data_IF_007572720917
#
_entry.id   IF_007572720917
#
_cell.length_a   1.000
_cell.length_b   1.000
_cell.length_c   1.000
_cell.angle_alpha   90.00
_cell.angle_beta   90.00
_cell.angle_gamma   90.00
#
_symmetry.space_group_name_H-M   'P 1'
#
loop_
_entity.id
_entity.type
_entity.pdbx_description
1 polymer ?
#
# COMPACT_ATOMS: atom_id res chain seq x y z
N UNK A 1 -22.36 -25.24 -18.94
CA UNK A 1 -22.06 -23.71 -19.09
C UNK A 1 -20.69 -24.14 -17.95
N UNK A 2 -19.25 -23.87 -18.66
CA UNK A 2 -18.45 -23.21 -18.50
C UNK A 2 -17.95 -22.16 -16.82
N UNK A 3 -17.10 -22.95 -16.37
CA UNK A 3 -16.90 -21.81 -15.39
C UNK A 3 -16.38 -20.57 -16.01
N UNK A 4 -17.10 -19.13 -15.44
CA UNK A 4 -16.48 -18.16 -15.82
C UNK A 4 -14.99 -18.21 -15.59
N UNK A 5 -13.83 -18.12 -16.36
CA UNK A 5 -12.47 -18.71 -16.18
C UNK A 5 -11.75 -17.32 -16.00
N UNK A 6 -12.14 -16.88 -15.77
CA UNK A 6 -12.39 -14.41 -16.12
C UNK A 6 -11.23 -14.31 -14.80
N UNK A 7 -11.43 -15.13 -13.36
CA UNK A 7 -11.02 -14.97 -12.01
C UNK A 7 -10.27 -15.61 -11.61
N UNK A 8 -9.60 -16.53 -11.93
CA UNK A 8 -8.74 -17.39 -11.25
C UNK A 8 -7.88 -17.01 -10.50
N UNK A 9 -7.57 -16.05 -10.21
CA UNK A 9 -6.54 -14.78 -9.66
C UNK A 9 -6.56 -14.30 -8.17
N UNK A 10 -6.47 -14.11 -7.63
CA UNK A 10 -5.94 -13.19 -5.92
C UNK A 10 -7.69 -12.80 -5.82
N UNK A 11 -8.39 -12.10 -6.73
CA UNK A 11 -9.24 -11.06 -6.56
C UNK A 11 -10.61 -12.31 -6.70
N UNK A 12 -10.51 -13.77 -6.98
CA UNK A 12 -11.90 -14.67 -7.07
C UNK A 12 -13.04 -13.81 -7.85
N UNK A 13 -13.66 -14.57 -7.93
CA UNK A 13 -15.29 -14.35 -7.84
C UNK A 13 -16.22 -13.19 -7.94
N UNK A 14 -15.72 -12.47 -6.91
CA UNK A 14 -16.43 -10.94 -6.37
C UNK A 14 -15.15 -10.11 -6.55
N UNK A 15 -14.95 -9.94 -7.96
CA UNK A 15 -14.07 -8.42 -8.20
C UNK A 15 -15.26 -7.21 -7.35
N UNK A 16 -16.47 -7.05 -7.38
CA UNK A 16 -16.76 -6.13 -6.71
C UNK A 16 -16.90 -5.72 -5.28
N UNK A 17 -15.93 -7.30 -4.75
CA UNK A 17 -15.73 -6.70 -3.36
C UNK A 17 -14.28 -6.71 -2.98
N UNK A 18 -14.02 -5.49 -3.15
CA UNK A 18 -12.60 -4.43 -2.76
C UNK A 18 -12.45 -3.83 -3.77
N UNK A 19 -13.00 -3.27 -4.66
CA UNK A 19 -13.22 -2.21 -5.73
C UNK A 19 -13.29 -1.15 -4.67
N UNK A 20 -12.63 0.02 -4.72
CA UNK A 20 -13.19 1.32 -4.18
C UNK A 20 -13.67 1.95 -5.38
N UNK A 21 -14.93 3.09 -4.34
CA UNK A 21 -15.69 3.33 -5.27
C UNK A 21 -15.81 4.81 -4.69
N UNK A 22 -14.96 5.71 -5.70
CA UNK A 22 -14.55 6.97 -5.49
C UNK A 22 -16.02 7.80 -5.40
N UNK A 23 -16.63 8.85 -4.27
CA UNK A 23 -17.36 9.88 -4.16
C UNK A 23 -17.40 11.32 -4.49
N UNK A 24 -17.68 12.20 -3.86
CA UNK A 24 -16.82 13.55 -4.09
C UNK A 24 -15.39 13.95 -4.37
N UNK A 25 -15.09 14.74 -5.35
CA UNK A 25 -13.80 15.36 -5.12
C UNK A 25 -13.38 16.44 -3.73
N UNK A 26 -12.63 16.63 -3.45
CA UNK A 26 -12.24 17.00 -2.25
C UNK A 26 -11.30 18.15 -2.31
N UNK A 27 -11.01 19.32 -2.02
CA UNK A 27 -10.35 20.54 -1.65
C UNK A 27 -9.13 19.69 -1.01
N UNK A 28 -8.21 19.96 -1.44
CA UNK A 28 -7.31 19.75 -0.88
C UNK A 28 -6.36 20.30 -0.21
N UNK A 29 -6.15 20.23 1.17
CA UNK A 29 -6.20 20.91 2.17
C UNK A 29 -4.74 21.40 1.99
N UNK A 30 -3.53 20.65 1.19
CA UNK A 30 -2.23 20.73 1.72
C UNK A 30 -2.04 21.69 0.35
N UNK A 31 -2.35 22.43 -0.84
CA UNK A 31 -2.27 22.81 -1.49
C UNK A 31 -1.33 24.23 -0.84
N UNK A 32 -0.11 24.42 -2.01
CA UNK A 32 0.33 25.51 -0.73
C UNK A 32 -0.17 27.38 -0.63
N UNK A 33 -1.47 27.20 -1.71
CA UNK A 33 -2.39 28.02 -1.70
C UNK A 33 -3.25 28.00 -0.45
N UNK A 34 -3.49 26.82 -0.12
CA UNK A 34 -4.66 26.71 1.02
C UNK A 34 -3.98 26.99 2.12
N UNK A 35 -2.55 26.19 2.23
CA UNK A 35 -1.68 26.93 3.16
C UNK A 35 -1.24 27.90 3.90
N UNK A 36 -1.27 28.68 2.66
CA UNK A 36 -0.55 30.29 2.78
C UNK A 36 -1.65 30.66 3.04
N UNK A 37 -3.14 30.48 2.75
CA UNK A 37 -4.38 31.34 3.23
C UNK A 37 -4.67 30.80 4.84
N UNK A 38 -4.35 29.49 4.91
CA UNK A 38 -4.22 29.12 6.40
C UNK A 38 -3.82 30.33 7.07
N UNK A 39 -2.23 29.99 6.98
CA UNK A 39 -1.25 31.08 8.00
C UNK A 39 -1.42 32.07 7.80
N UNK A 40 -1.93 32.86 6.73
CA UNK A 40 -2.61 34.37 6.84
C UNK A 40 -3.78 34.55 7.86
N UNK A 41 -4.44 33.83 8.02
CA UNK A 41 -6.14 33.73 8.85
C UNK A 41 -4.73 33.86 10.37
N UNK A 42 -4.24 32.84 10.52
CA UNK A 42 -3.71 32.92 11.61
C UNK A 42 -2.65 34.02 12.74
N UNK A 43 -2.30 34.42 11.46
CA UNK A 43 -0.95 34.61 11.34
C UNK A 43 -0.37 36.14 10.37
N UNK A 44 -1.63 37.20 10.80
CA UNK A 44 -1.47 38.09 9.46
C UNK A 44 -0.80 38.93 9.43
N UNK A 45 0.10 39.42 10.65
CA UNK A 45 1.38 39.93 10.85
C UNK A 45 2.38 39.93 10.03
N UNK A 46 2.45 38.17 10.21
CA UNK A 46 3.99 37.25 10.07
C UNK A 46 3.48 36.49 8.40
N UNK A 47 2.55 36.29 8.01
CA UNK A 47 2.69 35.80 6.73
C UNK A 47 2.80 36.23 5.69
N UNK A 48 3.20 37.79 5.28
CA UNK A 48 3.93 38.28 4.06
C UNK A 48 5.53 38.36 4.59
N UNK A 49 5.79 37.45 5.45
CA UNK A 49 7.94 37.26 5.37
C UNK A 49 7.83 35.99 5.55
N UNK A 50 6.74 35.17 5.48
CA UNK A 50 7.35 33.52 5.57
C UNK A 50 6.28 32.91 4.09
N UNK A 51 7.38 32.58 3.08
CA UNK A 51 7.44 32.16 2.04
C UNK A 51 6.99 30.37 2.78
N UNK A 52 5.83 30.02 1.32
CA UNK A 52 5.09 28.94 1.67
C UNK A 52 5.56 28.13 0.28
N UNK A 53 6.57 27.76 -0.03
CA UNK A 53 7.24 26.85 -1.03
C UNK A 53 6.51 25.59 -0.99
N UNK A 54 6.31 25.24 -2.08
CA UNK A 54 6.24 23.64 -2.57
C UNK A 54 7.31 22.71 -1.67
N UNK A 55 6.50 21.90 -0.64
CA UNK A 55 7.64 20.80 -0.38
C UNK A 55 7.32 19.40 -1.57
N UNK A 56 6.29 19.64 -1.46
CA UNK A 56 5.13 18.16 -2.28
C UNK A 56 5.07 18.55 -3.49
N UNK A 57 5.18 17.28 -4.44
CA UNK A 57 4.22 17.70 -5.36
C UNK A 57 3.47 16.34 -5.84
N UNK A 58 1.87 16.47 -5.56
CA UNK A 58 1.00 15.63 -6.21
C UNK A 58 1.31 15.23 -7.71
N UNK A 59 1.30 14.15 -8.08
CA UNK A 59 1.67 13.81 -9.27
C UNK A 59 0.81 12.14 -9.71
N UNK A 60 0.60 12.76 -11.07
CA UNK A 60 0.20 10.74 -11.77
C UNK A 60 1.15 11.04 -12.58
N UNK A 61 1.78 9.00 -13.04
CA UNK A 61 2.22 8.72 -14.00
C UNK A 61 1.46 7.77 -14.94
N UNK A 62 1.53 7.61 -16.06
CA UNK A 62 1.31 6.80 -16.95
C UNK A 62 2.55 5.75 -17.54
N UNK A 63 3.32 4.69 -16.70
CA UNK A 63 4.19 3.94 -17.44
C UNK A 63 3.57 3.12 -18.35
N UNK A 64 4.47 2.88 -19.39
CA UNK A 64 3.90 2.26 -20.69
C UNK A 64 4.51 0.43 -20.39
N UNK A 65 5.84 0.42 -20.00
CA UNK A 65 6.31 -1.15 -19.65
C UNK A 65 6.71 -0.88 -18.10
N UNK A 66 7.24 -2.17 -18.46
CA UNK A 66 8.25 -3.27 -16.80
C UNK A 66 9.67 -2.06 -16.87
N UNK A 67 9.95 -1.75 -17.86
CA UNK A 67 11.04 -0.79 -17.15
C UNK A 67 11.07 0.60 -16.81
N UNK A 68 9.96 1.11 -17.02
CA UNK A 68 9.34 2.53 -16.67
C UNK A 68 8.76 2.04 -15.33
N UNK A 69 8.30 1.16 -15.49
CA UNK A 69 7.90 0.74 -13.79
C UNK A 69 8.74 0.25 -12.76
N UNK A 70 9.57 -0.12 -13.12
CA UNK A 70 11.00 -0.41 -12.13
C UNK A 70 12.05 0.60 -12.23
N UNK A 71 11.81 1.78 -13.53
CA UNK A 71 12.65 3.11 -12.86
C UNK A 71 11.55 3.56 -11.62
N UNK A 72 10.71 3.92 -11.42
CA UNK A 72 9.69 4.39 -10.48
C UNK A 72 9.98 3.78 -9.54
N UNK A 73 9.79 2.58 -9.40
CA UNK A 73 10.31 1.49 -8.17
C UNK A 73 11.41 1.89 -7.47
N UNK A 74 12.68 2.17 -8.43
CA UNK A 74 13.85 2.22 -7.97
C UNK A 74 14.46 3.56 -7.73
N UNK A 75 13.56 4.71 -8.35
CA UNK A 75 13.35 5.78 -7.50
C UNK A 75 12.47 6.10 -6.05
N UNK A 76 12.46 5.04 -5.59
CA UNK A 76 11.47 5.30 -4.32
C UNK A 76 10.37 5.70 -4.38
N UNK A 77 9.57 5.84 -5.68
CA UNK A 77 8.23 6.50 -5.77
C UNK A 77 7.28 5.93 -5.38
N UNK A 78 6.54 5.89 -4.28
CA UNK A 78 4.96 5.04 -3.99
C UNK A 78 4.20 5.11 -4.23
N UNK A 79 3.56 3.78 -5.80
CA UNK A 79 2.58 3.96 -6.84
C UNK A 79 1.38 4.12 -5.63
N UNK A 80 0.08 4.57 -6.33
CA UNK A 80 -0.86 4.57 -5.83
C UNK A 80 -2.09 4.22 -6.67
N UNK A 81 -3.54 3.70 -7.11
CA UNK A 81 -4.44 3.26 -7.97
C UNK A 81 -5.32 4.60 -8.18
N UNK A 82 -5.48 5.14 -7.10
CA UNK A 82 -6.86 6.16 -7.28
C UNK A 82 -6.28 7.69 -6.58
N UNK A 83 -6.99 8.59 -7.16
CA UNK A 83 -6.70 9.66 -6.94
C UNK A 83 -6.99 10.53 -5.19
N UNK A 84 -5.88 11.19 -4.53
CA UNK A 84 -5.99 11.39 -3.31
C UNK A 84 -6.79 12.47 -2.68
N UNK A 85 -7.41 13.59 -3.82
CA UNK A 85 -8.21 14.25 -3.44
C UNK A 85 -9.72 14.01 -3.86
N UNK A 86 -10.25 12.46 -3.77
CA UNK A 86 -11.43 11.97 -3.37
C UNK A 86 -12.23 11.92 -1.99
N UNK A 87 -13.20 11.54 -1.99
CA UNK A 87 -14.11 10.41 -0.71
C UNK A 87 -13.80 9.68 -1.34
N UNK A 88 -13.78 8.26 -0.48
CA UNK A 88 -14.60 6.96 -0.76
C UNK A 88 -15.43 6.46 -0.06
N UNK A 89 -16.39 6.49 -1.10
CA UNK A 89 -17.91 6.02 -0.67
C UNK A 89 -17.89 4.77 -0.68
N UNK A 90 -17.25 3.81 -0.78
CA UNK A 90 -16.97 2.38 -0.78
C UNK A 90 -15.61 1.78 -0.21
N UNK A 91 -14.88 1.31 0.51
CA UNK A 91 -13.78 1.37 0.65
C UNK A 91 -13.08 -0.35 0.16
N UNK A 92 -12.15 -0.22 -0.23
CA UNK A 92 -11.52 -1.66 -1.35
C UNK A 92 -10.34 -1.64 -1.53
N UNK A 93 -9.54 -2.51 -1.87
CA UNK A 93 -8.08 -2.96 -1.91
C UNK A 93 -7.44 -2.27 -3.29
N UNK A 94 -8.43 -2.35 -4.13
CA UNK A 94 -8.19 -1.21 -5.33
C UNK A 94 -9.11 -0.52 -6.28
N UNK A 95 -8.36 -0.13 -7.27
CA UNK A 95 -9.17 1.26 -7.95
C UNK A 95 -8.72 1.00 -9.10
N UNK A 96 -10.27 1.22 -10.21
CA UNK A 96 -9.64 0.84 -11.70
C UNK A 96 -10.97 2.01 -12.40
N UNK A 97 -10.19 3.16 -13.16
CA UNK A 97 -11.02 4.43 -13.51
C UNK A 97 -12.18 3.56 -14.16
N UNK A 98 -13.42 4.09 -13.79
CA UNK A 98 -14.66 3.54 -14.60
C UNK A 98 -14.48 4.19 -16.40
N UNK A 99 -13.45 4.86 -16.63
CA UNK A 99 -13.55 5.70 -18.08
C UNK A 99 -12.50 5.05 -18.98
N UNK A 100 -11.94 4.16 -18.09
CA UNK A 100 -11.02 2.92 -18.98
C UNK A 100 -11.26 1.83 -19.23
N UNK A 101 -11.01 1.35 -20.75
CA UNK A 101 -11.12 -0.22 -20.39
C UNK A 101 -10.88 -0.85 -19.39
N UNK A 102 -11.88 -2.25 -18.89
CA UNK A 102 -10.81 -3.52 -17.85
C UNK A 102 -10.41 -3.75 -18.88
N UNK A 103 -8.76 -4.36 -18.20
CA UNK A 103 -7.37 -4.73 -18.40
C UNK A 103 -6.61 -3.52 -18.91
N UNK A 104 -6.59 -2.57 -19.31
CA UNK A 104 -5.99 -1.01 -19.42
C UNK A 104 -5.49 -0.80 -17.81
N UNK A 105 -4.38 -0.30 -18.48
CA UNK A 105 -3.53 0.12 -17.31
C UNK A 105 -3.92 1.95 -16.94
N UNK A 106 -4.56 2.18 -15.43
CA UNK A 106 -4.39 3.44 -15.36
C UNK A 106 -4.38 4.53 -15.19
N UNK A 107 -4.04 5.64 -14.83
CA UNK A 107 -3.09 6.24 -13.76
C UNK A 107 -3.05 5.91 -13.04
N UNK A 108 -1.57 6.07 -12.32
CA UNK A 108 -0.75 5.95 -11.00
C UNK A 108 -0.06 7.09 -10.31
N UNK A 109 -1.21 6.91 -8.97
CA UNK A 109 -0.66 7.99 -8.33
C UNK A 109 0.71 8.56 -7.42
N UNK A 110 1.13 9.63 -6.92
CA UNK A 110 2.20 9.58 -6.10
C UNK A 110 2.27 10.94 -5.60
N UNK A 111 3.00 10.95 -4.67
CA UNK A 111 3.66 12.25 -3.94
C UNK A 111 5.09 12.03 -3.87
N UNK A 112 5.42 13.03 -4.36
CA UNK A 112 7.08 13.28 -4.71
C UNK A 112 7.40 14.78 -4.14
N UNK A 113 8.92 14.58 -3.66
CA UNK A 113 9.77 15.80 -3.16
C UNK A 113 9.33 17.22 -4.80
N UNK A 114 9.74 18.06 -4.25
CA UNK A 114 9.40 19.44 -4.97
C UNK A 114 10.35 19.67 -6.00
N UNK A 115 11.38 18.69 -5.40
CA UNK A 115 13.23 18.90 -6.11
C UNK A 115 12.56 17.38 -6.85
N UNK A 116 12.03 16.56 -7.32
CA UNK A 116 12.19 15.61 -7.77
C UNK A 116 12.69 15.49 -9.32
N UNK A 117 13.11 14.93 -9.80
CA UNK A 117 13.60 14.92 -10.89
C UNK A 117 13.32 13.57 -11.69
N UNK A 118 12.15 13.82 -12.77
CA UNK A 118 10.42 13.66 -13.41
C UNK A 118 12.30 12.41 -14.41
N UNK A 119 11.29 10.95 -14.67
CA UNK A 119 11.95 10.31 -15.59
C UNK A 119 11.43 10.29 -16.99
N UNK A 120 11.72 9.77 -18.15
CA UNK A 120 11.25 9.95 -19.33
C UNK A 120 9.62 8.78 -19.17
N UNK A 121 8.57 9.18 -18.20
CA UNK A 121 7.79 8.63 -18.24
C UNK A 121 6.09 9.55 -18.30
N UNK A 122 5.35 9.27 -19.05
CA UNK A 122 4.32 10.62 -18.91
C UNK A 122 3.82 10.51 -17.58
N UNK A 123 4.00 11.76 -17.07
CA UNK A 123 3.25 12.04 -15.88
C UNK A 123 2.39 13.84 -16.22
N UNK A 124 1.21 13.99 -15.12
CA UNK A 124 1.37 14.85 -14.79
C UNK A 124 1.13 15.80 -13.34
N UNK A 125 1.45 16.96 -13.27
CA UNK A 125 1.59 17.47 -11.61
C UNK A 125 0.09 18.14 -11.88
N UNK A 126 -1.41 17.93 -10.23
CA UNK A 126 -1.55 17.74 -10.60
C UNK A 126 -1.55 18.65 -9.00
N UNK A 127 -1.17 18.97 -7.70
CA UNK A 127 -1.15 19.74 -6.95
C UNK A 127 0.23 20.28 -6.85
N UNK A 128 0.79 21.32 -6.25
CA UNK A 128 2.18 21.68 -5.93
C UNK A 128 1.21 21.83 -4.37
N UNK A 129 2.22 20.80 -3.25
CA UNK A 129 2.21 20.73 -1.65
C UNK A 129 2.87 21.84 -0.67
N UNK A 130 2.71 22.11 -0.15
CA UNK A 130 3.71 21.73 1.29
C UNK A 130 2.84 21.39 2.45
N UNK A 131 3.84 20.66 2.93
CA UNK A 131 3.40 19.57 4.59
C UNK A 131 4.63 20.19 5.11
N UNK A 132 4.22 20.34 6.37
CA UNK A 132 5.54 20.94 6.95
C UNK A 132 6.08 19.93 7.44
N UNK A 133 7.36 19.91 7.70
CA UNK A 133 8.50 18.96 8.49
C UNK A 133 9.33 19.58 9.47
N UNK A 134 10.19 18.80 10.33
CA UNK A 134 10.98 19.16 11.38
C UNK A 134 11.66 20.46 11.03
N UNK A 135 12.25 20.26 9.99
CA UNK A 135 13.25 21.61 9.36
C UNK A 135 12.07 23.11 8.84
N UNK A 136 11.15 22.62 8.51
CA UNK A 136 9.93 23.95 8.72
C UNK A 136 9.70 24.28 9.78
N UNK A 137 9.71 23.82 10.56
CA UNK A 137 9.42 24.13 12.00
C UNK A 137 10.53 25.01 12.60
N UNK A 138 12.12 24.60 12.29
CA UNK A 138 13.44 25.71 12.99
C UNK A 138 13.37 26.30 12.33
N UNK A 139 13.35 26.46 10.94
CA UNK A 139 13.53 28.06 10.17
C UNK A 139 12.08 29.22 10.34
N UNK A 140 11.06 28.55 10.85
CA UNK A 140 9.76 29.92 10.84
C UNK A 140 9.69 30.14 12.80
N UNK A 141 10.69 29.51 13.58
CA UNK A 141 10.33 29.70 14.68
C UNK A 141 9.45 30.15 15.46
N UNK A 142 8.28 30.84 15.78
CA UNK A 142 7.29 31.29 16.29
C UNK A 142 6.10 30.46 15.46
N UNK A 143 5.64 29.87 14.30
CA UNK A 143 4.55 29.82 13.72
C UNK A 143 4.16 28.10 14.07
N UNK A 144 3.08 27.88 14.66
CA UNK A 144 2.70 26.45 14.96
C UNK A 144 1.81 26.15 13.37
N UNK A 145 2.94 25.23 12.63
CA UNK A 145 2.64 24.47 11.66
C UNK A 145 1.21 23.65 11.81
N UNK A 146 1.04 23.32 13.25
CA UNK A 146 -0.17 22.18 13.73
C UNK A 146 -1.74 22.77 13.58
N UNK A 147 -1.21 24.35 14.06
CA UNK A 147 -2.49 24.71 14.08
C UNK A 147 -2.83 25.23 12.33
N UNK A 148 -1.95 25.86 11.64
CA UNK A 148 -2.14 26.41 10.38
C UNK A 148 -2.42 25.39 9.30
N UNK A 149 -2.05 23.66 9.44
CA UNK A 149 -2.71 22.61 8.70
C UNK A 149 -3.64 22.10 9.01
N UNK A 150 -4.43 22.43 10.03
CA UNK A 150 -5.85 22.18 11.08
C UNK A 150 -6.72 23.19 10.30
N UNK A 151 -6.24 24.53 10.19
CA UNK A 151 -6.95 25.92 9.73
C UNK A 151 -6.73 25.61 8.10
N UNK A 152 -6.01 24.93 7.60
CA UNK A 152 -6.13 24.06 5.94
C UNK A 152 -7.61 23.32 5.82
N UNK A 153 -7.74 22.62 6.57
CA UNK A 153 -9.10 21.54 6.74
C UNK A 153 -10.23 22.14 7.06
N UNK A 154 -10.03 23.13 7.91
CA UNK A 154 -11.65 24.24 8.13
C UNK A 154 -11.75 24.75 7.08
N UNK A 155 -11.10 25.48 6.32
CA UNK A 155 -11.06 26.13 5.54
C UNK A 155 -11.43 25.44 3.68
N UNK A 156 -11.26 24.42 3.57
CA UNK A 156 -11.21 23.17 2.47
C UNK A 156 -12.56 23.08 2.80
N UNK A 157 -13.51 22.86 4.15
CA UNK A 157 -14.51 22.15 4.22
C UNK A 157 -14.43 20.60 4.87
N UNK A 158 -13.18 20.40 4.95
CA UNK A 158 -12.51 18.89 5.50
C UNK A 158 -12.52 19.20 7.18
N UNK A 159 -13.36 19.82 8.07
CA UNK A 159 -12.84 19.55 9.59
C UNK A 159 -13.45 18.34 9.77
N UNK A 160 -14.68 17.56 9.37
CA UNK A 160 -14.70 16.59 10.06
C UNK A 160 -14.18 15.44 9.73
N UNK A 161 -12.75 15.06 8.81
CA UNK A 161 -11.47 14.77 8.86
C UNK A 161 -10.56 14.69 10.59
N UNK A 162 -10.76 15.87 10.80
CA UNK A 162 -9.89 16.25 11.84
C UNK A 162 -10.22 15.70 13.45
N UNK A 163 -9.45 14.80 14.20
CA UNK A 163 -9.94 14.18 15.18
C UNK A 163 -10.25 15.47 16.26
N UNK A 164 -11.46 15.14 16.83
CA UNK A 164 -11.86 16.18 17.84
C UNK A 164 -12.53 17.45 17.33
N UNK A 165 -12.52 17.75 16.62
CA UNK A 165 -12.99 18.99 15.38
C UNK A 165 -14.09 19.99 16.37
N UNK A 166 -14.78 19.41 17.16
CA UNK A 166 -15.55 20.23 18.79
C UNK A 166 -14.70 20.51 19.74
N UNK A 167 -13.51 20.44 20.02
CA UNK A 167 -12.56 20.33 21.25
C UNK A 167 -11.56 21.67 20.86
N UNK A 168 -11.71 22.91 21.67
CA UNK A 168 -11.14 24.03 21.51
C UNK A 168 -9.89 23.81 21.95
N UNK A 169 -9.52 22.21 22.62
CA UNK A 169 -7.71 21.96 22.60
C UNK A 169 -7.56 21.49 21.06
N UNK A 170 -6.51 21.58 20.55
CA UNK A 170 -5.73 20.85 19.79
C UNK A 170 -5.12 19.84 19.98
N UNK A 171 -6.00 18.55 19.65
CA UNK A 171 -5.70 16.94 19.96
C UNK A 171 -3.86 17.06 19.37
N UNK A 172 -3.03 16.66 20.52
CA UNK A 172 -1.80 16.56 19.90
C UNK A 172 -1.88 15.53 18.52
N UNK A 173 -0.68 15.58 17.68
CA UNK A 173 -0.57 14.84 17.12
C UNK A 173 0.14 13.46 17.45
N UNK A 174 -0.61 12.70 16.87
CA UNK A 174 0.03 10.85 17.31
C UNK A 174 1.04 10.67 16.35
N UNK A 175 1.71 9.58 16.74
CA UNK A 175 2.64 8.79 15.43
C UNK A 175 1.89 7.29 15.50
N UNK A 176 1.24 7.26 14.60
CA UNK A 176 -0.02 6.20 14.59
C UNK A 176 1.04 4.82 14.93
N UNK A 177 0.37 4.07 16.08
CA UNK A 177 0.89 2.65 15.96
C UNK A 177 0.11 1.34 15.92
N UNK A 178 0.64 0.51 16.03
CA UNK A 178 -0.41 -0.87 16.18
C UNK A 178 0.39 -2.22 16.09
N UNK A 179 -0.84 -3.26 15.78
CA UNK A 179 -0.03 -4.82 15.44
C UNK A 179 -1.01 -5.48 14.61
N UNK A 180 -0.36 -6.11 13.83
CA UNK A 180 -1.02 -6.77 12.95
C UNK A 180 -0.56 -8.17 13.01
N UNK A 181 -1.69 -9.32 13.62
CA UNK A 181 -1.62 -10.45 13.87
C UNK A 181 -1.95 -11.86 12.99
N UNK A 182 -2.01 -12.67 12.95
CA UNK A 182 -3.34 -13.69 12.26
C UNK A 182 -3.20 -14.93 13.36
N UNK A 183 -4.08 -15.74 13.34
CA UNK A 183 -4.42 -16.62 14.34
C UNK A 183 -4.51 -18.23 13.33
N UNK A 184 -4.52 -19.10 13.81
CA UNK A 184 -4.85 -20.43 13.39
C UNK A 184 -4.61 -21.48 14.45
N UNK A 185 -6.01 -21.86 14.58
CA UNK A 185 -6.56 -22.76 16.04
C UNK A 185 -5.15 -23.98 15.96
N UNK A 186 -4.50 -24.33 14.63
CA UNK A 186 -3.30 -25.20 14.83
C UNK A 186 -2.16 -24.91 14.92
N UNK A 187 -1.79 -23.29 14.55
CA UNK A 187 -0.57 -22.79 14.91
C UNK A 187 -0.25 -22.01 16.19
N UNK A 188 0.57 -22.17 16.39
CA UNK A 188 1.06 -20.91 17.86
C UNK A 188 0.11 -21.59 19.25
N UNK A 189 -0.75 -22.82 19.21
CA UNK A 189 -1.62 -23.02 20.19
C UNK A 189 -2.69 -22.07 19.95
N UNK A 190 -3.28 -22.06 18.62
CA UNK A 190 -4.04 -21.36 18.51
C UNK A 190 -4.14 -19.66 18.95
N UNK A 191 -3.00 -19.05 19.17
CA UNK A 191 -2.57 -18.12 19.72
C UNK A 191 -2.11 -17.27 18.42
N UNK A 192 -2.72 -15.86 18.89
CA UNK A 192 -2.11 -15.19 17.75
C UNK A 192 -0.98 -14.26 17.65
N UNK A 193 -0.09 -14.44 16.68
CA UNK A 193 1.30 -14.18 16.56
C UNK A 193 1.48 -13.08 15.18
N UNK A 194 2.64 -12.66 14.75
CA UNK A 194 2.84 -11.18 13.84
C UNK A 194 3.02 -12.11 12.73
N UNK A 195 2.21 -11.06 11.56
CA UNK A 195 2.42 -10.78 10.29
C UNK A 195 4.18 -10.31 10.51
N UNK A 196 5.11 -10.84 10.24
CA UNK A 196 6.67 -10.04 10.60
C UNK A 196 7.00 -9.42 8.83
N UNK A 197 7.11 -8.11 8.86
CA UNK A 197 8.41 -7.71 7.81
C UNK A 197 7.65 -7.03 7.09
N UNK A 198 5.96 -6.90 7.44
CA UNK A 198 5.19 -6.18 6.13
C UNK A 198 5.03 -5.12 6.13
N UNK A 199 4.61 -4.20 4.85
CA UNK A 199 4.61 -2.85 5.01
C UNK A 199 2.99 -2.21 5.44
N UNK A 200 2.82 -1.16 6.28
CA UNK A 200 2.03 -0.60 6.42
C UNK A 200 2.05 0.32 6.28
N UNK A 201 1.19 1.43 5.69
CA UNK A 201 1.09 2.49 5.26
C UNK A 201 -0.51 3.05 5.88
N UNK A 202 -0.23 4.71 5.73
CA UNK A 202 -1.33 5.26 6.26
C UNK A 202 -1.86 6.85 5.51
N UNK A 203 -2.82 7.28 5.36
CA UNK A 203 -2.26 8.63 4.27
C UNK A 203 -3.64 9.17 4.85
N UNK A 204 -3.36 10.96 4.95
CA UNK A 204 -4.46 12.11 4.74
C UNK A 204 -4.31 12.73 3.53
N UNK A 205 -5.02 12.55 2.89
CA UNK A 205 -4.71 13.23 1.63
C UNK A 205 -3.29 13.30 0.87
N UNK A 206 -2.75 13.79 0.53
CA UNK A 206 -0.95 13.71 -0.28
C UNK A 206 -0.07 13.53 1.41
N UNK A 207 -0.91 13.93 2.69
CA UNK A 207 0.74 13.24 3.94
C UNK A 207 0.33 12.06 3.76
N UNK A 208 1.70 11.26 3.33
CA UNK A 208 1.60 9.62 3.48
C UNK A 208 2.69 9.37 4.75
N UNK A 209 2.96 8.28 4.99
CA UNK A 209 3.49 7.66 6.12
C UNK A 209 3.40 5.96 5.77
N UNK A 210 4.40 5.38 5.81
CA UNK A 210 4.81 4.25 6.07
C UNK A 210 5.61 3.57 6.59
N UNK A 211 5.34 2.15 6.84
CA UNK A 211 6.37 1.49 8.09
C UNK A 211 6.56 -0.39 7.85
N UNK A 212 7.35 -1.31 8.18
CA UNK A 212 7.12 -2.28 8.37
C UNK A 212 6.86 -2.79 9.74
N UNK A 213 6.29 -3.83 9.98
CA UNK A 213 6.17 -4.28 11.40
C UNK A 213 7.04 -5.51 11.40
N UNK A 214 7.80 -5.50 12.99
CA UNK A 214 8.59 -6.28 13.17
C UNK A 214 7.86 -7.35 13.19
N UNK A 215 8.78 -8.73 14.02
CA UNK A 215 8.74 -10.12 14.02
C UNK A 215 7.48 -9.88 14.52
N UNK A 216 7.10 -9.74 15.56
CA UNK A 216 5.70 -9.71 16.54
C UNK A 216 4.70 -8.97 15.99
N UNK A 217 4.47 -8.26 14.68
CA UNK A 217 3.51 -7.56 13.67
C UNK A 217 3.67 -6.01 14.50
N UNK A 218 4.11 -5.65 15.39
CA UNK A 218 4.07 -4.06 15.55
C UNK A 218 5.07 -3.23 14.60
N UNK A 219 4.10 -2.43 14.25
CA UNK A 219 4.86 -1.33 13.75
C UNK A 219 4.68 0.58 14.48
N UNK A 220 5.24 1.08 14.02
CA UNK A 220 5.10 2.65 14.52
C UNK A 220 5.13 3.24 13.19
N UNK A 221 4.59 4.64 13.18
CA UNK A 221 4.73 5.12 11.56
C UNK A 221 6.09 6.29 11.90
N UNK A 222 6.89 6.56 11.35
CA UNK A 222 8.02 7.78 11.22
C UNK A 222 7.10 9.37 11.46
N UNK A 223 5.63 9.23 10.90
CA UNK A 223 5.44 10.49 10.62
C UNK A 223 4.09 10.66 12.31
N UNK A 224 3.62 11.99 12.34
CA UNK A 224 2.80 12.24 13.44
C UNK A 224 1.75 12.56 12.50
N UNK A 225 0.50 12.20 12.66
CA UNK A 225 -1.32 13.09 12.44
C UNK A 225 -2.05 13.47 13.09
N UNK A 226 -2.55 14.71 12.88
CA UNK A 226 -3.53 15.22 13.62
C UNK A 226 -5.35 15.16 13.47
N UNK A 227 -5.09 14.20 12.05
CA UNK A 227 -6.17 13.65 10.83
C UNK A 227 -6.68 12.26 11.06
N UNK A 228 -7.81 12.18 10.56
CA UNK A 228 -8.07 10.73 10.44
C UNK A 228 -7.73 10.22 8.92
N UNK A 229 -6.83 8.90 9.44
CA UNK A 229 -6.14 8.09 8.50
C UNK A 229 -6.81 7.02 7.92
N UNK A 230 -6.77 6.56 6.74
CA UNK A 230 -6.54 5.71 6.09
C UNK A 230 -5.46 4.82 5.74
N UNK A 231 -5.72 3.55 6.66
CA UNK A 231 -4.85 2.35 6.42
C UNK A 231 -4.75 1.72 6.05
N UNK A 232 -3.64 1.12 5.47
CA UNK A 232 -3.47 -0.22 4.35
C UNK A 232 -2.06 -1.04 4.24
N UNK A 233 -2.68 -2.21 4.69
CA UNK A 233 -1.46 -3.35 4.28
C UNK A 233 -0.90 -3.50 2.47
N UNK A 234 0.39 -3.84 2.41
CA UNK A 234 1.06 -3.56 1.78
C UNK A 234 1.78 -4.95 1.52
N UNK A 235 2.00 -6.25 1.10
CA UNK A 235 2.63 -7.16 0.93
C UNK A 235 3.86 -7.11 0.45
N UNK A 236 4.49 -5.84 0.40
CA UNK A 236 5.69 -5.75 0.27
C UNK A 236 6.82 -6.14 1.68
N UNK A 237 7.80 -7.04 1.65
CA UNK A 237 8.25 -7.28 2.90
C UNK A 237 9.43 -6.86 2.73
N UNK A 238 10.32 -6.59 3.97
CA UNK A 238 11.75 -6.41 4.40
C UNK A 238 12.96 -7.07 4.11
N UNK A 239 12.28 -8.37 3.79
CA UNK A 239 13.39 -9.47 2.75
C UNK A 239 13.57 -8.85 1.45
N UNK A 240 12.86 -8.33 0.87
CA UNK A 240 12.81 -8.01 -0.73
C UNK A 240 12.22 -9.24 -1.18
N UNK A 241 10.84 -9.09 -1.01
CA UNK A 241 9.84 -10.24 -1.59
C UNK A 241 8.39 -9.66 -1.46
N UNK A 242 8.04 -9.61 -2.61
CA UNK A 242 6.30 -9.19 -2.64
C UNK A 242 5.48 -10.23 -2.76
N UNK A 243 4.23 -10.48 -2.49
CA UNK A 243 3.32 -11.67 -2.59
C UNK A 243 2.12 -10.59 -3.50
N UNK A 244 1.91 -11.31 -4.97
CA UNK A 244 0.78 -10.64 -5.51
C UNK A 244 1.09 -9.57 -6.42
N UNK A 245 -0.01 -8.96 -7.07
CA UNK A 245 -0.33 -7.48 -7.24
C UNK A 245 -1.47 -6.73 -6.97
N UNK A 246 -0.79 -5.52 -7.14
CA UNK A 246 -2.15 -4.73 -7.64
C UNK A 246 -2.49 -4.29 -8.38
N UNK A 247 -3.64 -4.56 -9.62
CA UNK A 247 -4.02 -3.79 -11.18
C UNK A 247 -2.83 -2.58 -11.13
N UNK A 248 -2.68 -2.01 -10.62
CA UNK A 248 -2.19 -0.77 -10.64
C UNK A 248 -0.91 -0.48 -10.30
N UNK A 249 -0.01 -1.51 -10.90
CA UNK A 249 1.74 -1.73 -11.42
C UNK A 249 2.47 -1.82 -9.92
N UNK A 250 1.66 -1.85 -9.51
CA UNK A 250 2.38 -2.49 -7.83
C UNK A 250 2.65 -3.77 -7.78
N UNK A 251 3.67 -4.13 -7.47
CA UNK A 251 4.22 -5.62 -7.60
C UNK A 251 3.73 -6.16 -6.15
N UNK A 252 2.91 -6.00 -5.67
CA UNK A 252 2.23 -6.23 -4.37
C UNK A 252 0.93 -6.18 -3.96
N UNK A 253 -0.07 -6.78 -3.54
CA UNK A 253 -0.85 -7.03 -2.87
C UNK A 253 -1.33 -6.32 -2.28
N UNK A 254 -2.36 -5.22 -1.62
CA UNK A 254 -2.99 -4.07 -1.06
C UNK A 254 -3.99 -4.39 -0.41
N UNK A 255 -4.35 -4.33 0.77
CA UNK A 255 -5.32 -5.03 1.93
C UNK A 255 -5.78 -3.85 2.46
N UNK A 256 -7.26 -2.94 2.31
CA UNK A 256 -7.24 -1.88 3.21
C UNK A 256 -7.50 -2.79 4.59
N UNK A 257 -7.03 -1.51 5.68
CA UNK A 257 -7.38 -1.92 7.00
C UNK A 257 -8.64 -0.86 7.73
N UNK A 258 -9.19 0.31 6.37
CA UNK A 258 -10.12 0.67 6.81
C UNK A 258 -9.14 2.38 7.05
N UNK A 259 -10.60 3.19 7.37
CA UNK A 259 -10.58 4.97 7.69
C UNK A 259 -10.55 4.54 9.64
N UNK A 260 -9.43 5.06 10.29
CA UNK A 260 -9.24 5.07 11.82
C UNK A 260 -8.37 6.10 12.23
N UNK A 261 -8.33 6.63 13.32
CA UNK A 261 -7.60 7.76 14.13
C UNK A 261 -6.02 7.52 13.94
N UNK A 262 -5.56 8.62 13.96
CA UNK A 262 -4.23 8.97 14.27
C UNK A 262 -2.88 7.91 15.26
N UNK A 263 -3.84 6.95 16.14
CA UNK A 263 -3.69 6.24 17.32
C UNK A 263 -2.90 5.04 16.01
N UNK A 264 -3.44 4.72 15.10
CA UNK A 264 -3.21 3.35 14.73
C UNK A 264 -4.15 2.25 14.52
N UNK A 265 -4.24 1.20 14.05
CA UNK A 265 -5.17 0.35 14.06
C UNK A 265 -3.93 -0.85 14.26
N UNK A 266 -4.93 -2.37 15.35
CA UNK A 266 -4.67 -3.81 15.64
C UNK A 266 -5.47 -4.23 14.39
N UNK A 267 -5.11 -5.26 14.20
CA UNK A 267 -5.95 -6.23 13.20
C UNK A 267 -5.25 -8.02 13.45
N UNK A 268 -6.20 -8.47 13.40
CA UNK A 268 -6.03 -10.22 13.48
C UNK A 268 -6.76 -11.15 12.15
N UNK A 269 -5.93 -11.56 12.10
CA UNK A 269 -6.58 -11.91 10.57
C UNK A 269 -6.78 -13.51 10.93
N UNK A 270 -7.83 -13.91 10.39
CA UNK A 270 -8.33 -15.62 10.67
C UNK A 270 -8.79 -15.76 9.40
N UNK A 271 -8.71 -17.49 9.17
CA UNK A 271 -8.86 -17.78 8.03
C UNK A 271 -10.62 -17.97 7.75
N UNK A 272 -11.68 -17.62 8.43
CA UNK A 272 -12.92 -17.74 8.68
C UNK A 272 -13.54 -16.26 8.34
N UNK A 273 -12.48 -15.13 8.50
CA UNK A 273 -13.14 -14.00 8.45
C UNK A 273 -12.65 -13.32 6.99
N UNK A 274 -11.42 -13.72 6.64
CA UNK A 274 -10.47 -13.24 4.81
C UNK A 274 -10.06 -14.14 4.87
N UNK A 275 -10.04 -14.97 4.11
CA UNK A 275 -9.36 -16.00 3.16
C UNK A 275 -8.43 -15.47 2.48
N UNK A 276 -8.22 -14.69 2.01
CA UNK A 276 -7.55 -14.17 0.81
C UNK A 276 -6.15 -13.66 1.59
N UNK A 277 -6.81 -12.44 2.65
CA UNK A 277 -5.87 -12.10 3.41
C UNK A 277 -4.98 -13.11 4.34
N UNK A 278 -5.70 -14.12 4.48
CA UNK A 278 -5.22 -14.83 5.76
C UNK A 278 -4.24 -16.00 5.04
N UNK A 279 -3.95 -16.29 3.71
CA UNK A 279 -3.60 -17.08 2.87
C UNK A 279 -1.87 -15.81 2.51
N UNK A 280 -2.67 -14.57 2.19
CA UNK A 280 -1.29 -13.78 1.90
C UNK A 280 -0.27 -13.74 3.23
N UNK A 281 -1.21 -13.58 3.92
CA UNK A 281 -0.37 -13.43 5.91
C UNK A 281 0.53 -14.83 6.29
N UNK A 282 -0.15 -15.85 5.80
CA UNK A 282 0.50 -16.96 5.96
C UNK A 282 2.09 -17.20 4.58
N UNK A 283 1.66 -16.78 3.67
CA UNK A 283 2.86 -16.86 2.60
C UNK A 283 3.88 -15.67 3.41
N UNK A 284 3.40 -14.84 3.52
CA UNK A 284 4.29 -13.31 4.32
C UNK A 284 5.37 -13.87 5.11
N UNK A 285 4.41 -14.60 6.21
CA UNK A 285 5.38 -15.59 6.80
C UNK A 285 6.69 -16.23 7.08
N UNK A 286 6.00 -17.45 6.06
CA UNK A 286 6.84 -18.45 5.59
C UNK A 286 8.25 -17.95 4.94
N UNK A 287 7.94 -17.02 3.74
CA UNK A 287 8.70 -16.10 3.34
C UNK A 287 10.06 -15.30 3.93
N UNK A 288 9.53 -15.01 4.74
CA UNK A 288 10.65 -14.16 5.80
C UNK A 288 10.98 -14.96 6.71
N UNK A 289 10.26 -15.99 7.42
CA UNK A 289 11.34 -17.14 8.11
C UNK A 289 12.22 -17.91 7.67
N UNK A 290 11.37 -18.46 6.04
CA UNK A 290 12.70 -18.89 5.02
C UNK A 290 14.05 -18.37 5.10
N UNK A 291 13.89 -16.88 4.52
CA UNK A 291 14.81 -15.98 4.12
C UNK A 291 15.51 -15.92 5.80
N UNK A 292 14.65 -15.41 6.78
CA UNK A 292 16.05 -15.10 7.56
C UNK A 292 16.82 -16.52 8.16
N UNK A 293 16.43 -17.58 7.94
CA UNK A 293 16.96 -18.83 8.72
C UNK A 293 17.95 -19.25 7.49
N UNK A 294 18.25 -18.84 6.18
CA UNK A 294 19.26 -18.70 5.09
C UNK A 294 20.23 -18.17 5.54
N UNK A 295 19.99 -16.89 6.47
CA UNK A 295 21.11 -16.42 7.12
C UNK A 295 21.88 -16.23 8.49
N UNK A 296 21.05 -17.46 8.70
CA UNK A 296 22.25 -18.48 9.87
C UNK A 296 23.23 -19.11 9.48
N UNK A 297 24.62 -18.97 10.63
CA UNK A 297 25.76 -19.21 10.01
C UNK A 297 26.13 -20.99 9.84
N UNK A 298 25.03 -21.42 10.77
CA UNK A 298 24.98 -23.18 10.65
C UNK A 298 24.43 -23.48 9.81
N UNK A 299 23.60 -22.95 8.71
CA UNK A 299 23.01 -23.31 7.70
C UNK A 299 23.78 -22.79 6.31
N UNK A 300 24.16 -23.78 5.57
CA UNK A 300 24.56 -23.95 4.62
C UNK A 300 23.55 -24.05 3.42
N UNK A 301 22.60 -23.00 3.58
CA UNK A 301 21.53 -23.10 2.31
C UNK A 301 21.66 -21.14 1.65
N UNK A 302 21.92 -21.22 0.49
CA UNK A 302 21.51 -19.91 -0.25
C UNK A 302 20.43 -19.52 0.02
N UNK A 303 20.14 -18.33 0.35
CA UNK A 303 18.82 -17.53 0.11
C UNK A 303 18.49 -17.38 -1.51
N UNK A 304 17.16 -17.10 -0.96
CA UNK A 304 16.50 -16.90 -2.76
C UNK A 304 16.84 -15.30 -2.78
N UNK A 305 16.70 -15.31 -4.08
CA UNK A 305 17.68 -13.87 -5.18
C UNK A 305 16.44 -12.47 -4.19
N UNK A 306 17.14 -11.54 -4.45
CA UNK A 306 16.34 -10.49 -3.90
C UNK A 306 15.01 -10.11 -4.98
N UNK A 307 14.02 -9.14 -4.26
CA UNK A 307 13.06 -9.00 -5.40
C UNK A 307 12.15 -9.60 -6.03
N UNK A 308 11.67 -11.02 -4.79
CA UNK A 308 11.28 -12.11 -5.68
C UNK A 308 9.42 -11.47 -5.93
N UNK A 309 8.84 -11.92 -6.62
CA UNK A 309 7.82 -11.92 -6.95
C UNK A 309 6.40 -13.11 -6.82
N UNK A 310 5.82 -13.48 -5.43
CA UNK A 310 5.31 -14.59 -5.46
C UNK A 310 3.70 -14.51 -5.59
N UNK A 311 2.94 -15.35 -6.80
CA UNK A 311 1.66 -14.89 -7.05
C UNK A 311 1.00 -16.18 -6.32
N UNK A 312 -0.26 -16.00 -6.28
CA UNK A 312 -1.16 -16.95 -5.59
C UNK A 312 -2.05 -17.04 -6.44
N UNK A 313 -2.78 -18.26 -6.93
CA UNK A 313 -3.64 -18.86 -7.91
C UNK A 313 -4.63 -19.88 -6.99
N UNK A 314 -5.97 -18.98 -6.72
CA UNK A 314 -7.02 -20.09 -5.89
C UNK A 314 -7.52 -21.16 -6.32
N UNK A 315 -7.28 -21.49 -7.78
CA UNK A 315 -7.66 -22.61 -8.57
C UNK A 315 -6.94 -23.60 -9.06
N UNK A 316 -5.57 -23.07 -9.12
CA UNK A 316 -4.54 -23.90 -9.49
C UNK A 316 -4.65 -25.34 -8.02
N UNK A 317 -4.11 -26.35 -8.45
CA UNK A 317 -3.42 -27.17 -6.90
C UNK A 317 -2.19 -26.69 -6.09
N UNK A 318 -1.67 -27.06 -5.15
CA UNK A 318 -0.50 -26.86 -4.69
C UNK A 318 0.64 -27.61 -5.31
N UNK A 319 0.49 -28.83 -6.01
CA UNK A 319 1.32 -29.53 -7.04
C UNK A 319 1.98 -28.60 -8.18
N UNK A 320 0.51 -27.77 -8.36
CA UNK A 320 1.29 -26.97 -9.39
C UNK A 320 1.96 -25.55 -9.47
N UNK A 321 2.45 -25.26 -8.22
CA UNK A 321 3.62 -24.22 -7.50
C UNK A 321 4.84 -24.74 -8.51
N UNK A 322 5.49 -23.35 -8.75
CA UNK A 322 6.31 -23.81 -9.78
C UNK A 322 7.14 -22.16 -9.81
N UNK A 323 8.57 -22.43 -8.85
CA UNK A 323 9.45 -21.48 -9.38
C UNK A 323 10.21 -20.96 -10.80
N UNK A 324 9.77 -19.77 -10.95
CA UNK A 324 10.12 -18.90 -12.53
C UNK A 324 11.87 -18.37 -12.84
N UNK A 325 12.08 -18.64 -11.89
CA UNK A 325 13.17 -17.77 -12.05
C UNK A 325 13.95 -18.13 -13.13
N UNK A 326 14.59 -17.71 -13.59
CA UNK A 326 15.06 -18.25 -15.35
C UNK A 326 14.55 -19.45 -16.35
N UNK A 327 13.42 -19.55 -16.10
CA UNK A 327 12.77 -20.64 -17.10
C UNK A 327 11.75 -20.75 -16.87
N UNK A 328 10.45 -19.93 -17.85
CA UNK A 328 9.03 -20.59 -17.83
C UNK A 328 8.77 -21.71 -17.79
N UNK A 329 8.41 -21.90 -16.81
CA UNK A 329 7.55 -23.88 -16.94
C UNK A 329 6.06 -23.41 -16.66
N UNK A 330 5.50 -22.23 -16.22
CA UNK A 330 4.16 -21.69 -16.97
C UNK A 330 4.29 -21.02 -18.08
N UNK A 331 3.89 -21.23 -19.08
CA UNK A 331 3.74 -20.62 -20.76
C UNK A 331 2.64 -19.18 -20.01
N UNK A 332 3.56 -18.01 -20.77
CA UNK A 332 2.74 -16.96 -21.11
C UNK A 332 1.22 -17.20 -21.39
N UNK A 333 0.92 -17.70 -22.47
CA UNK A 333 -0.96 -18.39 -22.43
C UNK A 333 -1.11 -19.00 -21.62
N UNK A 334 -0.43 -19.93 -20.29
CA UNK A 334 -1.37 -20.14 -19.34
C UNK A 334 -1.98 -19.07 -18.25
N UNK A 335 -0.73 -18.18 -18.12
CA UNK A 335 -0.86 -17.03 -17.32
C UNK A 335 -1.74 -16.02 -17.98
N UNK A 336 -1.77 -15.63 -19.02
CA UNK A 336 -3.12 -14.76 -20.30
C UNK A 336 -4.35 -15.61 -19.67
N UNK A 337 -4.44 -17.07 -19.47
CA UNK A 337 -5.79 -17.74 -19.87
C UNK A 337 -5.86 -17.76 -18.11
N UNK A 338 -5.39 -17.46 -17.11
CA UNK A 338 -5.31 -17.59 -15.57
C UNK A 338 -5.71 -15.47 -15.81
N UNK A 339 -5.13 -15.26 -16.24
CA UNK A 339 -5.61 -13.38 -15.87
C UNK A 339 -6.82 -12.94 -16.70
N UNK A 340 -6.99 -13.47 -17.46
CA UNK A 340 -8.46 -13.46 -18.67
C UNK A 340 -8.34 -11.68 -19.32
N UNK A 341 -9.07 -10.89 -18.40
CA UNK A 341 -8.93 -9.38 -19.46
C UNK A 341 -7.44 -8.65 -19.07
N UNK A 342 -6.91 -8.85 -17.57
CA UNK A 342 -6.03 -8.58 -16.93
C UNK A 342 -4.25 -8.93 -17.33
N UNK A 343 -4.45 -9.54 -18.23
CA UNK A 343 -3.31 -10.30 -19.14
C UNK A 343 -2.57 -9.28 -19.60
N UNK A 344 -3.02 -7.67 -19.86
CA UNK A 344 -2.21 -6.85 -19.95
C UNK A 344 -1.03 -6.40 -18.96
N UNK A 345 -0.99 -7.02 -17.89
CA UNK A 345 -0.42 -6.40 -16.38
C UNK A 345 1.19 -7.17 -16.72
N UNK A 346 1.11 -8.64 -17.60
CA UNK A 346 2.43 -9.29 -17.87
C UNK A 346 2.78 -8.59 -18.20
N UNK A 347 3.41 -7.64 -19.41
CA UNK A 347 4.27 -6.30 -19.54
C UNK A 347 4.43 -5.48 -18.94
N UNK A 348 3.95 -5.20 -17.80
CA UNK A 348 4.73 -4.57 -16.45
C UNK A 348 5.40 -5.63 -15.74
N UNK A 349 5.13 -6.68 -15.50
CA UNK A 349 5.97 -7.63 -14.40
C UNK A 349 5.19 -9.25 -14.43
N UNK A 350 6.53 -9.80 -14.73
CA UNK A 350 5.70 -11.62 -14.05
C UNK A 350 6.09 -11.86 -12.60
N UNK A 351 5.78 -12.96 -12.39
CA UNK A 351 5.87 -13.63 -10.98
C UNK A 351 6.89 -14.70 -11.03
N UNK A 352 7.87 -14.60 -9.92
CA UNK A 352 8.92 -15.29 -10.06
C UNK A 352 8.42 -17.04 -9.26
N UNK A 353 7.61 -17.17 -8.49
CA UNK A 353 7.12 -18.07 -8.03
C UNK A 353 5.39 -17.87 -8.47
N UNK A 354 4.63 -18.79 -8.55
CA UNK A 354 3.13 -18.83 -8.68
C UNK A 354 2.92 -20.16 -7.36
N UNK A 355 1.73 -19.96 -6.09
CA UNK A 355 1.70 -20.75 -5.53
C UNK A 355 0.31 -21.42 -5.88
N UNK A 356 -0.18 -22.34 -6.18
CA UNK A 356 -1.87 -22.87 -6.23
C UNK A 356 -2.33 -22.98 -4.77
N UNK A 357 -3.27 -22.45 -4.34
CA UNK A 357 -4.02 -22.78 -3.21
C UNK A 357 -5.49 -23.10 -3.29
N UNK A 358 -5.69 -23.90 -4.21
CA UNK A 358 -6.58 -24.93 -3.96
C UNK A 358 -7.29 -25.84 -3.41
N UNK A 359 -8.00 -25.69 -2.49
CA UNK A 359 -8.13 -26.23 -1.05
C UNK A 359 -6.98 -26.30 -0.14
N UNK A 360 -6.89 -25.30 -0.11
CA UNK A 360 -5.19 -25.01 0.96
C UNK A 360 -5.48 -23.88 2.24
N UNK A 361 -6.48 -24.44 3.26
CA UNK A 361 -6.97 -23.62 4.19
C UNK A 361 -6.55 -23.43 5.25
N UNK A 362 -5.12 -24.13 5.91
CA UNK A 362 -4.16 -23.99 6.74
C UNK A 362 -3.20 -23.84 6.95
N UNK A 363 -2.86 -22.34 7.92
CA UNK A 363 -1.62 -22.02 7.97
C UNK A 363 -0.33 -23.12 8.00
N UNK A 364 -0.55 -23.85 8.59
CA UNK A 364 0.57 -25.04 8.43
C UNK A 364 1.00 -25.11 6.83
N UNK A 365 -0.22 -25.42 6.42
CA UNK A 365 -0.56 -26.18 4.71
C UNK A 365 0.31 -25.00 4.00
N UNK A 366 -0.07 -23.56 4.12
CA UNK A 366 0.37 -22.82 3.07
C UNK A 366 1.92 -22.81 3.35
N UNK A 367 2.07 -22.78 4.92
CA UNK A 367 3.28 -22.50 5.23
C UNK A 367 4.20 -23.23 4.45
N UNK A 368 4.21 -24.42 4.81
CA UNK A 368 4.45 -25.69 4.11
C UNK A 368 4.81 -25.71 2.81
N UNK A 369 3.95 -25.36 1.75
CA UNK A 369 3.93 -25.27 0.23
C UNK A 369 5.16 -24.12 -0.23
N UNK A 370 4.65 -23.14 0.82
CA UNK A 370 5.59 -21.84 0.32
C UNK A 370 7.15 -22.24 0.59
N UNK A 371 7.24 -23.07 1.86
CA UNK A 371 8.70 -23.29 2.02
C UNK A 371 9.20 -23.96 1.06
N UNK A 372 8.27 -25.35 0.78
CA UNK A 372 9.08 -26.35 -0.53
C UNK A 372 9.59 -25.26 -1.58
N UNK A 373 8.43 -24.26 -2.13
CA UNK A 373 9.09 -23.66 -3.60
C UNK A 373 10.45 -22.46 -3.76
N UNK A 374 9.81 -22.23 -2.26
CA UNK A 374 11.32 -21.43 -1.87
C UNK A 374 13.30 -22.39 -1.40
N UNK A 375 12.89 -23.41 -1.52
CA UNK A 375 13.93 -24.49 -1.62
C UNK A 375 14.63 -24.41 -2.93
#
# INVERSE_FOLDING_TARGET
>A
MAPDSRLDFEYGRDITHGKIVLGNRLENPYKTENIAKALASLYPTKAGRVEVDPTDLYVRFLPEDEEQCAELEASGVKLLDHPLDYDIAVDGDWYHDPDIPEGDVTWQYAVVPADYEFPDIPYEVIHKCFIADNSTKTKSGDIDWEAVERQAYVMTGNEDKLQNASSTKAAAKIAPSGRITIVDDRANGGKPFGVAGVRVSCNSFVKFAHTYTDRDGYYQMPKEFAANLRYRLVFENTKGFSIGFNMVLVPASVSTLGKAGPEGVNMTVTSDSEEKLFRRCAVNNAAYDYISRCSYEDMDIAAPPRELRIWLFHSLKPSSAVMIHNGAVLSIELLEKFLGDYSSILKYFMPDITLGMKDVLTYSSIYSETCHELA
#
